data_IF_202099710737
#
_entry.id   IF_202099710737
#
_cell.length_a   1.000
_cell.length_b   1.000
_cell.length_c   1.000
_cell.angle_alpha   90.00
_cell.angle_beta   90.00
_cell.angle_gamma   90.00
#
_symmetry.space_group_name_H-M   'P 1'
#
loop_
_entity.id
_entity.type
_entity.pdbx_description
1 polymer ?
#
# COMPACT_ATOMS: atom_id res chain seq x y z
N UNK A 1 -34.54 -38.24 35.23
CA UNK A 1 -32.85 -37.55 35.50
C UNK A 1 -32.33 -38.19 33.87
N UNK A 2 -32.89 -39.20 33.45
CA UNK A 2 -31.74 -38.97 32.12
C UNK A 2 -32.16 -37.81 30.87
N UNK A 3 -33.20 -37.36 31.27
CA UNK A 3 -33.40 -35.79 30.14
C UNK A 3 -32.86 -34.76 30.06
N UNK A 4 -32.52 -35.00 32.11
CA UNK A 4 -32.28 -33.89 32.50
C UNK A 4 -30.97 -33.61 32.08
N UNK A 5 -29.72 -34.37 32.43
CA UNK A 5 -28.64 -35.19 31.97
C UNK A 5 -28.32 -34.47 29.79
N UNK A 6 -29.61 -34.78 29.40
CA UNK A 6 -29.31 -34.78 27.96
C UNK A 6 -29.82 -33.30 27.56
N UNK A 7 -30.07 -32.56 28.39
CA UNK A 7 -30.39 -30.90 28.22
C UNK A 7 -29.15 -30.45 28.99
N UNK A 8 -28.94 -30.91 29.69
CA UNK A 8 -27.36 -29.91 30.55
C UNK A 8 -26.36 -29.85 29.16
N UNK A 9 -26.43 -31.60 28.78
CA UNK A 9 -25.24 -31.80 27.94
C UNK A 9 -25.20 -30.79 26.64
N UNK A 10 -26.60 -30.62 25.98
CA UNK A 10 -26.46 -29.98 24.99
C UNK A 10 -26.49 -28.20 24.89
N UNK A 11 -26.49 -28.01 26.63
CA UNK A 11 -26.39 -26.11 26.95
C UNK A 11 -24.89 -26.33 27.14
N UNK A 12 -24.10 -27.49 27.04
CA UNK A 12 -22.84 -26.73 27.23
C UNK A 12 -22.04 -27.27 25.85
N UNK A 13 -22.48 -27.90 25.01
CA UNK A 13 -22.20 -28.23 23.64
C UNK A 13 -22.60 -26.78 23.20
N UNK A 14 -23.50 -26.05 23.46
CA UNK A 14 -23.97 -24.64 22.26
C UNK A 14 -23.40 -23.89 22.95
N UNK A 15 -22.69 -23.27 24.45
CA UNK A 15 -21.89 -22.36 24.77
C UNK A 15 -20.67 -21.92 24.08
N UNK A 16 -19.52 -22.90 23.30
CA UNK A 16 -18.64 -22.71 21.95
C UNK A 16 -19.13 -22.60 21.11
N UNK A 17 -20.42 -22.56 20.22
CA UNK A 17 -20.29 -22.33 19.47
C UNK A 17 -21.06 -21.09 19.47
N UNK A 18 -21.61 -20.11 20.46
CA UNK A 18 -21.33 -18.71 20.75
C UNK A 18 -19.95 -17.54 20.66
N UNK A 19 -19.42 -18.47 21.77
CA UNK A 19 -17.70 -18.05 21.33
C UNK A 19 -17.27 -17.64 19.96
N UNK A 20 -17.52 -18.14 19.11
CA UNK A 20 -17.59 -17.79 17.91
C UNK A 20 -18.21 -17.06 16.87
N UNK A 21 -19.25 -16.06 17.41
CA UNK A 21 -19.99 -15.07 17.57
C UNK A 21 -19.13 -13.92 17.12
N UNK A 22 -18.83 -13.43 16.06
CA UNK A 22 -17.67 -12.78 15.80
C UNK A 22 -17.73 -11.55 17.25
N UNK A 23 -16.46 -11.33 17.65
CA UNK A 23 -16.24 -10.36 19.00
C UNK A 23 -16.45 -9.02 18.17
N UNK A 24 -17.50 -7.95 18.91
CA UNK A 24 -17.79 -6.66 18.35
C UNK A 24 -16.09 -5.99 18.28
N UNK A 25 -15.81 -5.98 17.30
CA UNK A 25 -14.56 -5.24 16.82
C UNK A 25 -14.36 -4.30 17.28
N UNK A 26 -15.24 -3.01 17.45
CA UNK A 26 -15.11 -2.11 18.13
C UNK A 26 -14.48 -1.83 19.45
N UNK A 27 -14.39 -3.14 20.55
CA UNK A 27 -14.00 -3.05 21.73
C UNK A 27 -12.59 -3.38 21.96
N UNK A 28 -12.10 -3.95 21.01
CA UNK A 28 -10.56 -4.22 20.81
C UNK A 28 -9.48 -3.27 20.67
N UNK A 29 -9.90 -2.08 20.53
CA UNK A 29 -9.16 -1.42 19.50
C UNK A 29 -8.66 -0.33 20.41
N UNK A 30 -8.88 0.07 21.89
CA UNK A 30 -9.00 1.00 22.79
C UNK A 30 -7.69 1.92 22.36
N UNK A 31 -6.81 1.19 21.87
CA UNK A 31 -5.19 1.84 22.11
C UNK A 31 -4.31 1.12 20.18
N UNK A 32 -5.98 0.77 19.42
CA UNK A 32 -5.54 0.75 18.06
C UNK A 32 -5.22 1.59 17.00
N UNK A 33 -4.28 2.54 16.53
CA UNK A 33 -4.35 2.94 15.51
C UNK A 33 -5.27 2.89 14.21
N UNK A 34 -6.10 1.93 14.41
CA UNK A 34 -6.75 1.37 13.22
C UNK A 34 -8.00 1.91 13.03
N UNK A 35 -8.61 2.81 14.00
CA UNK A 35 -9.96 4.00 13.82
C UNK A 35 -9.12 5.38 12.61
N UNK A 36 -8.08 5.31 12.97
CA UNK A 36 -7.31 6.54 12.57
C UNK A 36 -6.86 6.15 10.75
N UNK A 37 -6.60 4.66 10.35
CA UNK A 37 -6.27 4.08 9.38
C UNK A 37 -7.47 4.04 8.04
N UNK A 38 -8.67 3.94 8.36
CA UNK A 38 -9.81 4.11 7.85
C UNK A 38 -10.05 5.63 7.39
N UNK A 39 -9.43 6.27 8.46
CA UNK A 39 -9.83 8.08 7.65
C UNK A 39 -8.67 8.51 6.97
N UNK A 40 -7.23 8.23 7.47
CA UNK A 40 -5.98 8.32 6.62
C UNK A 40 -5.96 7.54 5.25
N UNK A 41 -6.40 6.53 5.18
CA UNK A 41 -6.45 5.74 3.52
C UNK A 41 -7.30 6.23 2.89
N UNK A 42 -9.20 6.71 3.60
CA UNK A 42 -9.58 7.10 2.52
C UNK A 42 -9.69 8.76 2.20
N UNK A 43 -8.46 9.58 3.14
CA UNK A 43 -8.16 10.95 3.09
C UNK A 43 -7.31 10.73 1.97
N UNK A 44 -6.19 9.64 2.00
CA UNK A 44 -4.96 9.86 0.71
C UNK A 44 -5.50 9.31 -0.42
N UNK A 45 -6.61 8.17 -0.48
CA UNK A 45 -7.27 8.41 -1.96
C UNK A 45 -8.10 9.08 -2.55
N UNK A 46 -8.86 9.77 -1.24
CA UNK A 46 -9.37 10.94 -2.04
C UNK A 46 -8.57 11.75 -2.91
N UNK A 47 -7.42 12.66 -2.06
CA UNK A 47 -6.46 13.44 -2.38
C UNK A 47 -5.81 12.55 -3.57
N UNK A 48 -5.55 11.47 -4.16
CA UNK A 48 -5.04 10.92 -4.85
C UNK A 48 -5.72 11.15 -6.37
N UNK A 49 -7.24 10.37 -5.95
CA UNK A 49 -8.21 10.76 -6.68
C UNK A 49 -8.47 12.21 -7.48
N UNK A 50 -9.03 13.26 -6.39
CA UNK A 50 -8.58 14.73 -7.07
C UNK A 50 -7.41 15.39 -7.99
N UNK A 51 -6.32 14.79 -6.96
CA UNK A 51 -5.12 14.76 -8.28
C UNK A 51 -5.35 14.20 -9.75
N UNK A 52 -5.44 13.07 -10.12
CA UNK A 52 -6.06 12.20 -11.33
C UNK A 52 -7.04 13.26 -11.77
N UNK A 53 -8.14 13.59 -11.36
CA UNK A 53 -9.16 14.53 -11.52
C UNK A 53 -8.90 15.67 -12.54
N UNK A 54 -8.26 16.51 -11.52
CA UNK A 54 -7.68 17.75 -11.62
C UNK A 54 -7.08 17.04 -12.88
N UNK A 55 -5.96 16.38 -13.06
CA UNK A 55 -5.35 16.12 -14.52
C UNK A 55 -5.89 15.99 -15.85
N UNK A 56 -7.08 15.40 -15.21
CA UNK A 56 -7.89 15.03 -16.34
C UNK A 56 -8.83 15.83 -17.44
N UNK A 57 -9.35 17.17 -15.74
CA UNK A 57 -10.09 18.18 -16.20
C UNK A 57 -11.67 17.49 -16.06
N UNK A 58 -11.72 16.60 -15.16
CA UNK A 58 -13.06 15.22 -14.84
C UNK A 58 -13.55 16.16 -13.77
N UNK A 59 -15.18 16.51 -13.84
CA UNK A 59 -15.59 16.87 -12.76
C UNK A 59 -16.73 15.76 -12.26
N UNK A 60 -16.08 14.63 -12.45
CA UNK A 60 -16.71 13.33 -12.10
C UNK A 60 -17.28 12.97 -10.58
N UNK A 61 -18.35 12.40 -9.47
CA UNK A 61 -18.07 12.28 -8.57
C UNK A 61 -17.73 10.89 -8.13
N UNK A 62 -17.56 9.80 -8.90
CA UNK A 62 -16.89 8.62 -8.73
C UNK A 62 -15.61 9.12 -9.58
N UNK A 63 -14.34 8.66 -9.05
CA UNK A 63 -13.55 8.24 -10.40
C UNK A 63 -12.69 6.82 -9.81
N UNK A 64 -12.72 6.35 -10.78
CA UNK A 64 -11.89 5.03 -11.09
C UNK A 64 -10.85 5.86 -11.57
N UNK A 65 -9.63 4.95 -11.05
CA UNK A 65 -8.04 5.07 -12.12
C UNK A 65 -8.63 4.46 -12.93
N UNK A 66 -8.07 4.78 -14.26
CA UNK A 66 -8.10 4.31 -15.44
C UNK A 66 -6.80 4.27 -16.22
N UNK A 67 -5.47 3.60 -16.49
CA UNK A 67 -4.43 4.08 -17.17
C UNK A 67 -4.52 4.69 -18.23
N UNK A 68 -5.54 3.91 -19.45
CA UNK A 68 -5.74 3.85 -20.62
C UNK A 68 -6.40 5.39 -20.96
N UNK A 69 -7.46 5.96 -19.75
CA UNK A 69 -8.02 7.10 -20.11
C UNK A 69 -6.81 8.36 -19.92
N UNK A 70 -6.38 8.05 -19.05
CA UNK A 70 -4.85 9.15 -18.21
C UNK A 70 -3.80 9.16 -19.49
N UNK A 71 -3.77 8.11 -20.28
CA UNK A 71 -2.78 7.76 -21.31
C UNK A 71 -2.88 8.85 -22.81
N UNK A 72 -4.54 8.72 -22.96
CA UNK A 72 -5.09 9.33 -23.74
C UNK A 72 -4.86 10.73 -23.76
N UNK A 73 -5.36 10.76 -22.42
CA UNK A 73 -5.24 12.59 -21.53
C UNK A 73 -4.08 13.00 -22.06
N UNK A 74 -2.53 12.57 -21.52
CA UNK A 74 -1.69 12.67 -21.49
C UNK A 74 -1.10 12.65 -23.05
N UNK A 75 -1.24 12.31 -23.72
CA UNK A 75 -1.13 11.96 -25.44
C UNK A 75 -1.64 13.35 -26.13
N UNK A 76 -2.91 13.62 -25.56
CA UNK A 76 -3.74 15.11 -26.34
C UNK A 76 -2.87 16.36 -25.64
N UNK A 77 -2.17 16.27 -24.99
CA UNK A 77 -1.85 17.48 -24.19
C UNK A 77 -0.30 17.23 -24.15
N UNK A 78 0.18 16.16 -25.30
CA UNK A 78 1.76 16.19 -25.57
C UNK A 78 2.47 16.09 -24.01
N UNK A 79 2.23 15.32 -23.41
CA UNK A 79 2.67 14.83 -22.14
C UNK A 79 3.36 13.66 -22.05
N UNK A 80 4.69 13.62 -23.10
CA UNK A 80 5.51 12.53 -22.68
C UNK A 80 6.21 12.00 -21.66
N UNK A 81 6.15 13.01 -20.22
CA UNK A 81 6.33 12.37 -19.06
C UNK A 81 5.61 11.49 -18.15
N UNK A 82 3.96 11.92 -18.24
CA UNK A 82 2.95 11.74 -17.67
C UNK A 82 2.82 10.26 -18.57
N UNK A 83 2.54 10.36 -19.86
CA UNK A 83 2.32 9.01 -20.23
C UNK A 83 3.47 7.62 -20.13
N UNK A 84 4.65 8.24 -20.13
CA UNK A 84 6.33 6.94 -19.37
C UNK A 84 5.70 6.84 -17.51
N UNK A 85 5.15 7.88 -17.26
CA UNK A 85 5.12 7.39 -15.70
C UNK A 85 3.98 6.56 -15.49
N UNK A 86 2.76 6.89 -16.37
CA UNK A 86 1.79 6.08 -15.93
C UNK A 86 1.80 4.09 -16.22
N UNK A 87 2.60 4.44 -18.09
CA UNK A 87 2.88 2.95 -17.89
C UNK A 87 4.37 2.30 -17.09
N UNK A 88 4.60 2.99 -16.19
CA UNK A 88 5.20 2.55 -15.25
C UNK A 88 4.76 2.07 -13.98
N UNK A 89 3.33 2.68 -13.71
CA UNK A 89 2.65 2.59 -12.51
C UNK A 89 1.42 1.47 -12.95
N UNK A 90 1.70 1.36 -13.62
CA UNK A 90 0.70 0.19 -14.42
C UNK A 90 1.60 -1.05 -14.41
N UNK A 91 2.73 -1.26 -14.89
CA UNK A 91 3.34 -2.10 -14.67
C UNK A 91 3.53 -2.50 -12.86
N UNK A 92 4.02 -1.84 -12.49
CA UNK A 92 4.18 -1.31 -10.87
C UNK A 92 2.91 -2.42 -9.94
N UNK A 93 1.67 -1.92 -10.46
CA UNK A 93 0.24 -2.09 -10.23
C UNK A 93 -0.03 -3.74 -10.23
N UNK A 94 0.54 -4.14 -12.17
CA UNK A 94 0.70 -5.49 -12.10
C UNK A 94 1.04 -6.55 -11.44
N UNK A 95 2.36 -6.16 -11.12
CA UNK A 95 2.93 -6.45 -9.92
C UNK A 95 2.67 -6.74 -8.69
N UNK A 96 1.82 -5.87 -8.33
CA UNK A 96 1.26 -5.58 -6.65
C UNK A 96 0.12 -6.44 -6.82
N UNK A 97 -0.67 -6.04 -7.72
CA UNK A 97 -2.12 -7.17 -7.57
C UNK A 97 -1.92 -8.11 -8.13
N UNK A 98 -1.21 -9.04 -8.09
CA UNK A 98 -1.00 -10.20 -8.41
C UNK A 98 -1.99 -11.03 -7.49
N UNK A 99 -3.17 -10.75 -8.64
CA UNK A 99 -4.70 -12.14 -7.93
C UNK A 99 -4.02 -13.29 -8.32
N UNK A 100 -3.88 -14.16 -6.90
CA UNK A 100 -4.16 -15.71 -6.95
C UNK A 100 -5.72 -16.01 -7.99
N UNK A 101 -5.88 -16.90 -8.19
CA UNK A 101 -6.65 -17.66 -8.73
C UNK A 101 -7.52 -18.11 -7.03
N UNK A 102 -6.66 -18.85 -6.65
CA UNK A 102 -7.17 -19.92 -5.55
C UNK A 102 -5.98 -19.29 -4.01
N UNK A 103 -6.26 -19.77 -2.72
CA UNK A 103 -5.67 -19.65 -1.94
C UNK A 103 -4.42 -19.64 -1.63
N UNK A 104 -4.42 -21.28 -2.68
CA UNK A 104 -2.98 -21.81 -2.55
C UNK A 104 -2.32 -21.93 -3.27
N UNK A 105 -2.91 -21.36 -4.60
CA UNK A 105 -0.89 -20.99 -5.45
C UNK A 105 -0.46 -20.28 -5.34
N UNK A 106 0.90 -20.65 -5.50
CA UNK A 106 1.73 -20.40 -4.94
C UNK A 106 2.93 -19.76 -6.53
N UNK A 107 3.19 -18.45 -6.85
CA UNK A 107 3.68 -17.75 -7.78
C UNK A 107 5.04 -18.92 -8.29
N UNK A 108 5.60 -19.52 -9.20
CA UNK A 108 6.26 -20.11 -10.07
C UNK A 108 7.63 -19.44 -9.52
N UNK A 109 8.85 -20.23 -9.69
CA UNK A 109 10.28 -19.36 -9.66
C UNK A 109 10.26 -18.20 -10.83
N UNK A 110 9.84 -18.70 -12.27
CA UNK A 110 9.57 -17.53 -13.21
C UNK A 110 8.97 -16.88 -13.11
N UNK A 111 7.76 -16.79 -12.50
CA UNK A 111 6.74 -15.76 -12.25
C UNK A 111 7.58 -14.67 -11.16
N UNK A 112 8.36 -15.61 -10.46
CA UNK A 112 9.01 -14.16 -9.30
C UNK A 112 9.94 -13.83 -9.56
N UNK A 113 10.87 -14.17 -10.42
CA UNK A 113 11.93 -14.08 -11.72
C UNK A 113 11.43 -12.82 -12.62
N UNK A 114 10.29 -13.31 -13.31
CA UNK A 114 9.61 -12.00 -13.99
C UNK A 114 9.38 -11.19 -13.15
N UNK A 115 8.72 -10.83 -12.42
CA UNK A 115 8.35 -9.96 -11.46
C UNK A 115 9.44 -8.88 -11.01
N UNK A 116 10.47 -9.53 -10.00
CA UNK A 116 11.83 -9.47 -9.67
C UNK A 116 12.55 -7.95 -10.99
N UNK A 117 12.34 -8.81 -12.15
CA UNK A 117 12.88 -8.14 -13.45
C UNK A 117 11.86 -6.49 -13.19
N UNK A 118 10.87 -6.88 -13.33
CA UNK A 118 10.21 -5.96 -13.68
C UNK A 118 10.06 -4.93 -13.04
N UNK A 119 9.86 -5.15 -11.65
CA UNK A 119 10.20 -4.11 -10.48
C UNK A 119 11.17 -3.40 -10.40
N UNK A 120 12.40 -4.34 -11.07
CA UNK A 120 14.09 -3.74 -10.78
C UNK A 120 13.92 -2.37 -11.92
N UNK A 121 12.98 -2.84 -13.51
CA UNK A 121 12.90 -2.34 -14.55
C UNK A 121 12.36 -0.54 -14.10
N UNK A 122 11.51 -0.46 -13.36
CA UNK A 122 10.21 0.39 -12.67
C UNK A 122 11.41 1.51 -11.95
N UNK A 123 11.58 0.51 -10.83
CA UNK A 123 12.67 1.47 -9.88
C UNK A 123 13.57 2.05 -11.00
N UNK A 124 14.46 1.79 -11.79
CA UNK A 124 15.53 2.38 -12.30
C UNK A 124 14.72 3.25 -13.01
N UNK A 125 13.66 3.18 -13.57
CA UNK A 125 13.13 4.35 -14.54
C UNK A 125 12.71 5.13 -13.50
N UNK A 126 11.69 5.21 -12.60
CA UNK A 126 11.50 6.10 -11.82
C UNK A 126 12.92 6.87 -10.83
N UNK A 127 13.66 6.14 -10.39
CA UNK A 127 15.11 6.47 -10.32
C UNK A 127 15.67 7.69 -11.08
N UNK A 128 15.82 7.55 -12.50
CA UNK A 128 16.55 8.14 -13.24
C UNK A 128 15.70 10.00 -13.42
N UNK A 129 14.27 9.69 -12.71
CA UNK A 129 13.24 10.56 -13.13
C UNK A 129 13.12 11.45 -11.71
N UNK A 130 14.33 11.57 -11.07
CA UNK A 130 13.67 12.03 -9.45
C UNK A 130 13.87 13.71 -9.62
N UNK A 131 14.67 14.10 -10.58
CA UNK A 131 14.62 15.69 -11.30
C UNK A 131 13.77 16.37 -11.85
N UNK A 132 12.78 15.25 -12.36
CA UNK A 132 11.39 15.91 -13.75
C UNK A 132 10.56 16.88 -12.32
N UNK A 133 9.27 17.45 -13.49
CA UNK A 133 8.17 17.61 -12.43
C UNK A 133 7.06 16.70 -11.72
N UNK A 134 7.33 15.43 -12.12
CA UNK A 134 7.06 14.33 -11.68
C UNK A 134 7.57 13.89 -10.69
N UNK A 135 8.30 14.77 -9.74
CA UNK A 135 9.42 14.30 -8.65
C UNK A 135 9.19 13.41 -7.78
N UNK A 136 7.92 13.82 -7.43
CA UNK A 136 7.42 13.03 -5.79
C UNK A 136 6.81 11.74 -6.23
N UNK A 137 6.36 11.97 -7.40
CA UNK A 137 5.46 10.53 -7.86
C UNK A 137 6.72 9.40 -8.46
N UNK A 138 7.15 10.57 -9.07
CA UNK A 138 8.82 8.71 -9.36
C UNK A 138 9.43 8.97 -8.43
N UNK A 139 9.64 9.68 -7.01
CA UNK A 139 9.94 9.15 -5.37
C UNK A 139 9.08 7.41 -5.24
N UNK A 140 7.98 8.06 -4.85
CA UNK A 140 7.05 7.06 -4.47
C UNK A 140 7.06 6.01 -4.85
N UNK A 141 6.97 6.27 -6.28
CA UNK A 141 7.20 4.85 -7.24
C UNK A 141 8.09 4.02 -6.69
N UNK A 142 9.63 4.71 -6.87
CA UNK A 142 10.57 4.18 -6.94
C UNK A 142 11.04 3.23 -5.14
N UNK A 143 10.12 3.98 -4.30
CA UNK A 143 10.30 3.66 -3.47
C UNK A 143 9.09 2.55 -2.57
N UNK A 144 8.34 2.14 -3.17
CA UNK A 144 7.41 1.46 -3.47
C UNK A 144 8.06 -0.11 -4.26
N UNK A 145 8.78 -0.20 -4.90
CA UNK A 145 9.37 -0.54 -5.44
C UNK A 145 10.38 -1.51 -5.15
N UNK A 146 11.51 -0.76 -4.07
CA UNK A 146 12.28 -0.90 -3.06
C UNK A 146 11.80 -1.79 -2.18
N UNK A 147 10.34 -1.23 -1.46
CA UNK A 147 9.86 -2.28 -0.85
C UNK A 147 9.41 -4.19 -1.16
N UNK A 148 9.09 -4.07 -2.36
CA UNK A 148 8.56 -5.24 -2.66
C UNK A 148 9.69 -5.64 -2.91
N UNK A 149 11.35 -5.44 -3.00
CA UNK A 149 12.25 -5.47 -3.58
C UNK A 149 13.04 -6.19 -2.28
N UNK A 150 12.85 -5.98 -0.98
CA UNK A 150 12.98 -6.41 -0.01
C UNK A 150 14.16 -4.83 0.28
N UNK A 151 14.93 -4.05 -0.31
CA UNK A 151 15.26 -2.81 -0.56
C UNK A 151 15.21 -1.73 0.48
N UNK A 152 15.11 -1.94 1.83
CA UNK A 152 14.59 -1.21 3.10
C UNK A 152 15.90 -0.42 3.37
N UNK A 153 16.70 -0.84 3.47
CA UNK A 153 17.92 0.65 3.50
C UNK A 153 17.91 1.50 2.24
N UNK A 154 17.77 1.20 1.52
CA UNK A 154 17.80 2.09 0.28
C UNK A 154 16.99 3.00 0.45
N UNK A 155 15.60 2.75 1.17
CA UNK A 155 14.24 3.64 1.50
C UNK A 155 14.58 4.36 2.72
N UNK A 156 15.12 4.15 3.70
CA UNK A 156 15.50 4.61 4.95
C UNK A 156 16.52 5.56 4.32
N UNK A 157 17.87 5.71 3.27
CA UNK A 157 18.65 6.35 3.31
C UNK A 157 18.05 7.28 2.54
N UNK A 158 17.11 7.08 1.86
CA UNK A 158 16.62 8.12 0.26
C UNK A 158 15.82 8.97 1.33
N UNK A 159 15.06 8.79 1.98
CA UNK A 159 14.20 9.54 2.87
C UNK A 159 15.36 10.66 3.90
N UNK A 160 16.27 9.77 4.77
CA UNK A 160 16.95 10.67 5.64
C UNK A 160 17.85 11.54 5.32
N UNK A 161 18.01 11.42 3.52
CA UNK A 161 18.98 12.68 2.44
C UNK A 161 17.91 13.68 1.96
N UNK A 162 16.30 12.53 1.77
CA UNK A 162 16.20 13.70 0.71
C UNK A 162 14.65 14.43 1.34
N UNK A 163 14.03 13.38 2.43
CA UNK A 163 12.49 13.37 3.01
C UNK A 163 12.20 14.86 2.93
N UNK A 164 13.25 15.70 3.94
CA UNK A 164 12.93 17.36 4.03
C UNK A 164 12.14 18.07 3.05
N UNK A 165 13.01 17.90 1.71
CA UNK A 165 12.85 18.32 -0.03
C UNK A 165 11.75 18.02 -0.22
N UNK A 166 10.57 17.41 0.08
CA UNK A 166 9.76 16.90 -0.90
C UNK A 166 8.51 18.11 0.01
N UNK A 167 7.46 18.51 -0.31
CA UNK A 167 6.84 19.35 -0.33
C UNK A 167 5.88 18.69 0.38
N UNK A 168 4.71 19.22 1.26
CA UNK A 168 3.87 18.30 2.02
C UNK A 168 2.46 18.34 1.39
N UNK A 169 2.25 17.15 0.82
CA UNK A 169 1.49 16.57 0.02
C UNK A 169 1.37 15.17 0.40
N UNK A 170 0.41 14.41 -0.16
CA UNK A 170 -0.21 12.81 0.45
C UNK A 170 0.64 11.86 -0.41
N UNK A 171 1.96 12.87 -1.47
CA UNK A 171 2.85 11.38 -1.79
C UNK A 171 3.91 11.20 -0.43
N UNK A 172 4.38 12.87 -0.05
CA UNK A 172 5.05 13.07 0.88
C UNK A 172 4.75 11.88 1.99
N UNK A 173 3.45 12.45 2.81
CA UNK A 173 2.76 11.25 3.53
C UNK A 173 3.15 9.88 3.39
N UNK A 174 2.41 9.52 2.03
CA UNK A 174 3.15 8.07 1.39
C UNK A 174 4.49 7.23 1.70
N UNK A 175 5.40 8.57 0.92
CA UNK A 175 6.97 8.19 1.36
C UNK A 175 7.17 7.77 3.09
N UNK A 176 6.60 8.87 4.01
CA UNK A 176 7.14 8.76 5.26
C UNK A 176 6.56 7.38 5.78
N UNK A 177 5.28 6.96 5.25
CA UNK A 177 4.53 5.57 6.01
C UNK A 177 5.64 4.29 5.41
N UNK A 178 6.05 4.85 3.84
CA UNK A 178 6.96 3.56 3.72
C UNK A 178 8.25 3.20 4.33
N UNK A 179 8.55 4.79 4.47
CA UNK A 179 9.51 4.91 5.37
C UNK A 179 10.12 4.24 6.91
N UNK A 180 8.51 4.22 7.80
CA UNK A 180 8.18 3.70 8.85
C UNK A 180 8.72 2.60 8.54
N UNK A 181 7.70 1.96 7.38
CA UNK A 181 7.45 0.71 7.67
C UNK A 181 9.15 -0.07 6.92
N UNK A 182 9.91 0.43 6.07
CA UNK A 182 10.90 -0.09 5.94
C UNK A 182 12.01 -0.08 7.51
N UNK A 183 11.90 0.94 8.27
CA UNK A 183 12.40 0.65 9.78
C UNK A 183 12.05 -0.13 10.47
N UNK A 184 10.94 -0.57 10.34
CA UNK A 184 10.26 -2.04 10.70
C UNK A 184 10.55 -3.07 10.57
N UNK A 185 10.92 -3.05 9.24
CA UNK A 185 11.85 -4.47 8.55
C UNK A 185 12.79 -4.52 9.08
N UNK A 186 13.92 -3.02 9.22
CA UNK A 186 15.11 -3.56 9.52
C UNK A 186 15.64 -3.82 10.71
N UNK A 187 14.25 -3.52 11.31
CA UNK A 187 14.70 -3.68 13.16
C UNK A 187 15.29 -2.59 13.73
N UNK A 188 14.87 -0.65 13.46
CA UNK A 188 15.49 0.12 13.49
C UNK A 188 14.17 0.98 14.05
N UNK A 189 13.21 0.52 14.23
CA UNK A 189 11.98 1.05 14.85
C UNK A 189 12.27 1.34 16.70
N UNK A 190 11.57 2.52 17.14
CA UNK A 190 11.93 3.27 18.35
C UNK A 190 10.90 1.61 19.33
N UNK A 191 9.74 1.22 18.59
CA UNK A 191 9.02 -0.20 19.17
C UNK A 191 9.68 -1.10 19.63
N UNK A 192 11.24 -1.58 19.18
CA UNK A 192 11.70 -2.55 19.54
C UNK A 192 13.00 -1.92 20.62
N UNK A 193 13.29 -0.58 20.71
CA UNK A 193 13.75 0.07 21.89
C UNK A 193 12.97 -0.33 23.50
N UNK A 194 11.93 -0.16 23.16
CA UNK A 194 10.90 0.07 24.42
C UNK A 194 10.63 -1.14 25.11
N UNK A 195 10.41 -2.25 24.12
CA UNK A 195 10.52 -3.71 24.28
C UNK A 195 11.77 -4.30 24.64
N UNK A 196 13.27 -3.79 24.94
CA UNK A 196 14.18 -4.17 25.16
C UNK A 196 14.79 -3.71 26.90
N UNK A 197 13.46 -2.44 27.59
CA UNK A 197 13.97 -1.78 28.46
C UNK A 197 13.28 -2.38 29.46
N UNK A 198 12.39 -3.09 28.86
CA UNK A 198 11.21 -4.15 30.13
C UNK A 198 11.61 -4.98 29.72
#
# INVERSE_FOLDING_TARGET
MKRFITISLLTVMSLPMMACAWPDTHNYYLFSPYDSRDEFRDRAERLTEDNWKAYLGSNKEYFWFDADEVIKAAQKKNDALMVSYVRNLQKYLECANQKRQEQWDYPTKEELAQRTQTLRAVRTYAQGKLKSRLRSQHALLMMRCNMMLGLHRENISFWEQTGSQFIETVYRDMMQNIYAGALLKTGRSEERRVGKEC
#
